data_IF_262634077049
#
_entry.id   IF_262634077049
#
_cell.length_a   1.000
_cell.length_b   1.000
_cell.length_c   1.000
_cell.angle_alpha   90.00
_cell.angle_beta   90.00
_cell.angle_gamma   90.00
#
_symmetry.space_group_name_H-M   'P 1'
#
loop_
_entity.id
_entity.type
_entity.pdbx_description
1 polymer ?
#
# COMPACT_ATOMS: atom_id res chain seq x y z
N UNK A 1 -7.45 24.58 12.79
CA UNK A 1 -8.41 23.76 11.69
C UNK A 1 -8.08 22.02 11.65
N UNK A 2 -8.72 21.39 11.75
CA UNK A 2 -8.64 19.92 12.34
C UNK A 2 -7.98 19.30 10.49
N UNK A 3 -6.80 18.48 10.38
CA UNK A 3 -6.97 18.14 9.06
C UNK A 3 -8.39 17.36 8.83
N UNK A 4 -8.33 18.05 7.74
CA UNK A 4 -9.28 17.09 6.45
C UNK A 4 -9.20 15.54 6.64
N UNK A 5 -10.07 15.05 6.71
CA UNK A 5 -10.01 13.63 6.58
C UNK A 5 -9.42 13.58 5.72
N UNK A 6 -8.44 12.62 4.67
CA UNK A 6 -8.11 12.64 3.64
C UNK A 6 -8.45 11.62 2.28
N UNK A 7 -9.26 10.87 3.35
CA UNK A 7 -9.81 9.94 2.52
C UNK A 7 -11.02 8.57 3.40
N UNK A 8 -11.89 8.65 3.28
CA UNK A 8 -12.90 7.60 3.55
C UNK A 8 -12.59 5.85 3.49
N UNK A 9 -12.50 5.25 4.37
CA UNK A 9 -11.99 3.74 4.35
C UNK A 9 -12.94 3.11 3.95
N UNK A 10 -12.12 2.35 2.59
CA UNK A 10 -13.49 1.61 1.79
C UNK A 10 -14.07 0.60 2.82
N UNK A 11 -15.47 0.26 2.75
CA UNK A 11 -16.72 -0.38 3.98
C UNK A 11 -16.12 -2.27 3.60
N UNK A 12 -15.54 -2.73 2.80
CA UNK A 12 -15.20 -3.99 2.47
C UNK A 12 -13.65 -3.98 2.81
N UNK A 13 -12.96 -3.00 2.76
CA UNK A 13 -11.85 -2.75 3.57
C UNK A 13 -11.27 -3.32 4.92
N UNK A 14 -12.80 -2.39 5.81
CA UNK A 14 -12.84 -2.35 6.97
C UNK A 14 -13.74 -3.25 7.64
N UNK A 15 -14.78 -4.39 7.01
CA UNK A 15 -15.08 -5.33 7.27
C UNK A 15 -14.09 -6.75 7.25
N UNK A 16 -12.77 -6.77 6.37
CA UNK A 16 -11.63 -7.69 5.82
C UNK A 16 -10.96 -7.37 7.21
N UNK A 17 -10.81 -6.04 7.65
CA UNK A 17 -9.71 -6.07 8.18
C UNK A 17 -10.02 -5.71 9.87
N UNK A 18 -11.47 -6.14 10.38
CA UNK A 18 -11.63 -6.62 11.64
C UNK A 18 -12.54 -8.33 11.44
N UNK A 19 -12.49 -8.92 10.48
CA UNK A 19 -12.56 -10.17 10.17
C UNK A 19 -11.44 -11.11 10.07
N UNK A 20 -10.41 -10.55 10.26
CA UNK A 20 -8.52 -11.30 9.76
C UNK A 20 -7.72 -10.91 10.96
N UNK A 21 -8.24 -9.23 11.30
CA UNK A 21 -7.06 -8.88 12.60
C UNK A 21 -7.99 -8.49 13.93
N UNK A 22 -9.07 -8.62 13.75
CA UNK A 22 -9.66 -8.32 15.33
C UNK A 22 -10.04 -6.97 15.51
N UNK A 23 -9.27 -6.55 16.56
CA UNK A 23 -9.42 -5.44 17.31
C UNK A 23 -8.32 -4.54 17.03
N UNK A 24 -7.01 -5.12 16.53
CA UNK A 24 -6.28 -4.54 15.77
C UNK A 24 -6.46 -4.26 14.45
N UNK A 25 -7.25 -4.90 14.23
CA UNK A 25 -7.52 -4.09 12.72
C UNK A 25 -8.79 -3.28 12.55
N UNK A 26 -9.50 -3.14 13.46
CA UNK A 26 -10.65 -2.15 14.04
C UNK A 26 -9.92 -0.58 14.46
N UNK A 27 -8.73 -0.66 15.37
CA UNK A 27 -8.28 0.26 15.70
C UNK A 27 -6.93 0.98 14.34
N UNK A 28 -6.97 0.07 13.41
CA UNK A 28 -6.14 0.69 12.14
C UNK A 28 -6.93 1.59 11.80
N UNK A 29 -7.95 0.82 10.98
CA UNK A 29 -9.27 1.40 10.07
C UNK A 29 -9.43 2.86 10.67
N UNK A 30 -9.59 2.99 12.09
CA UNK A 30 -10.21 4.13 12.55
C UNK A 30 -9.39 5.50 12.58
N UNK A 31 -8.19 4.91 12.86
CA UNK A 31 -6.95 5.48 12.82
C UNK A 31 -6.33 6.37 11.70
N UNK A 32 -6.36 5.07 10.28
CA UNK A 32 -5.78 4.85 8.92
C UNK A 32 -5.63 6.62 8.32
N UNK A 33 -6.88 7.33 8.25
CA UNK A 33 -6.94 8.76 7.28
C UNK A 33 -6.17 9.52 8.62
N UNK A 34 -6.19 9.54 9.78
CA UNK A 34 -5.28 10.53 10.20
C UNK A 34 -4.02 10.08 10.49
N UNK A 35 -3.37 9.29 10.21
CA UNK A 35 -1.86 8.44 10.10
C UNK A 35 -1.74 8.62 8.44
N UNK A 36 -2.07 8.49 7.90
CA UNK A 36 -2.19 8.76 6.32
C UNK A 36 -1.84 10.43 6.08
N UNK A 37 -2.91 11.41 6.64
CA UNK A 37 -2.65 12.86 6.75
C UNK A 37 -0.94 13.48 7.14
N UNK A 38 -0.57 12.61 8.32
CA UNK A 38 0.79 12.88 8.74
C UNK A 38 1.95 12.32 8.00
N UNK A 39 1.72 11.27 7.44
CA UNK A 39 2.39 11.02 5.96
C UNK A 39 2.71 11.93 4.49
N UNK A 40 1.12 12.25 4.43
CA UNK A 40 1.39 13.76 3.43
C UNK A 40 1.80 14.66 3.48
N UNK A 41 1.75 15.19 4.77
CA UNK A 41 2.51 16.52 5.09
C UNK A 41 3.94 15.81 5.18
N UNK A 42 4.50 15.06 5.84
CA UNK A 42 5.80 14.42 5.95
C UNK A 42 6.60 14.74 4.80
N UNK A 43 5.85 14.16 3.61
CA UNK A 43 6.63 13.65 2.85
C UNK A 43 5.99 14.42 1.47
N UNK A 44 5.41 15.58 1.62
CA UNK A 44 4.90 16.78 0.89
C UNK A 44 4.47 16.30 -0.34
N UNK A 45 3.34 15.03 -0.01
CA UNK A 45 2.45 14.00 -1.10
C UNK A 45 1.29 14.85 -0.88
N UNK A 46 0.52 14.94 -2.43
CA UNK A 46 -0.82 15.72 -2.89
C UNK A 46 -1.40 14.06 -3.17
N UNK A 47 -2.73 13.86 -2.55
CA UNK A 47 -3.60 12.89 -3.03
C UNK A 47 -4.08 13.17 -4.22
N UNK A 48 -3.80 11.40 -5.14
CA UNK A 48 -4.49 11.72 -6.27
C UNK A 48 -5.76 10.81 -6.53
N UNK A 49 -6.98 10.96 -6.90
CA UNK A 49 -7.85 10.01 -6.90
C UNK A 49 -8.66 8.74 -6.30
N UNK A 50 -8.89 7.97 -6.33
CA UNK A 50 -9.74 7.38 -5.24
C UNK A 50 -8.87 6.70 -4.82
N UNK A 51 -8.81 6.33 -3.28
CA UNK A 51 -7.88 5.20 -2.31
C UNK A 51 -8.39 3.98 -2.97
N UNK A 52 -7.59 2.76 -3.09
CA UNK A 52 -7.73 1.54 -3.75
C UNK A 52 -7.18 0.67 -2.43
N UNK A 53 -7.50 -0.36 -2.40
CA UNK A 53 -7.19 -1.76 -1.17
C UNK A 53 -7.60 -3.14 -1.72
N UNK A 54 -6.30 -3.75 -1.23
CA UNK A 54 -6.44 -5.24 -1.40
C UNK A 54 -6.86 -6.10 -0.13
N UNK A 55 -6.54 -7.18 0.35
CA UNK A 55 -7.23 -7.66 1.66
C UNK A 55 -6.27 -7.43 2.92
N UNK A 56 -5.02 -7.19 2.07
CA UNK A 56 -4.40 -6.79 3.95
C UNK A 56 -3.95 -4.91 3.60
N UNK A 57 -3.95 -4.03 2.88
CA UNK A 57 -3.37 -2.79 2.39
C UNK A 57 -4.55 -2.01 2.34
N UNK A 58 -4.32 -0.56 2.39
CA UNK A 58 -4.70 0.28 1.68
C UNK A 58 -3.93 0.86 0.78
N UNK A 59 -4.29 1.79 -0.04
CA UNK A 59 -3.17 2.00 -1.51
C UNK A 59 -4.05 3.20 -2.04
N UNK A 60 -3.15 4.55 -1.66
CA UNK A 60 -3.35 6.26 -1.86
C UNK A 60 -2.54 6.70 -3.00
N UNK A 61 -3.36 6.53 -4.44
CA UNK A 61 -2.31 7.24 -5.49
C UNK A 61 -1.93 8.59 -4.76
N UNK A 62 -0.93 8.85 -4.99
CA UNK A 62 -0.40 10.27 -4.77
C UNK A 62 0.69 10.76 -6.00
N UNK A 63 0.64 12.02 -6.04
CA UNK A 63 1.77 12.84 -6.57
C UNK A 63 3.01 13.44 -5.36
N UNK A 64 4.26 13.15 -5.75
CA UNK A 64 4.78 13.82 -5.13
C UNK A 64 5.33 15.77 -5.48
N UNK A 65 5.77 16.25 -4.24
CA UNK A 65 6.18 17.78 -4.97
C UNK A 65 7.09 18.29 -5.93
N UNK A 66 7.44 17.16 -6.64
CA UNK A 66 8.51 16.97 -7.86
C UNK A 66 7.67 16.50 -9.09
N UNK A 67 6.16 15.92 -8.65
CA UNK A 67 5.43 16.01 -10.22
C UNK A 67 5.17 14.28 -10.07
N UNK A 68 5.93 13.54 -9.41
CA UNK A 68 6.65 11.91 -9.68
C UNK A 68 5.06 11.30 -9.19
N UNK A 69 4.48 10.46 -9.93
CA UNK A 69 3.31 9.65 -9.38
C UNK A 69 3.96 8.51 -8.37
N UNK A 70 3.60 8.20 -7.50
CA UNK A 70 3.48 7.49 -6.74
C UNK A 70 2.17 6.63 -5.94
N UNK A 71 2.57 5.66 -4.53
CA UNK A 71 1.36 5.30 -4.32
C UNK A 71 2.00 5.17 -2.82
N UNK A 72 0.84 5.87 -1.44
CA UNK A 72 0.94 5.28 -0.26
C UNK A 72 0.47 4.08 0.12
N UNK A 73 0.74 3.42 0.35
CA UNK A 73 0.23 2.29 0.88
C UNK A 73 0.94 1.82 2.61
N UNK A 74 -0.25 1.73 2.92
CA UNK A 74 -1.23 1.21 4.28
C UNK A 74 -1.26 -0.41 4.57
N UNK A 75 -0.13 -0.84 5.86
CA UNK A 75 -1.16 -2.57 6.41
C UNK A 75 -0.57 -2.64 7.64
N UNK A 76 -0.79 -3.26 8.41
CA UNK A 76 -0.91 -3.77 9.91
C UNK A 76 0.85 -4.69 9.43
N UNK A 77 1.59 -4.25 10.91
CA UNK A 77 3.03 -5.13 10.38
C UNK A 77 3.13 -6.61 11.27
N UNK A 78 2.35 -7.19 10.73
CA UNK A 78 2.22 -8.91 10.82
C UNK A 78 3.89 -9.49 10.70
N UNK A 79 3.89 -10.46 11.47
CA UNK A 79 5.20 -11.37 10.85
C UNK A 79 5.20 -11.49 9.28
N UNK A 80 4.14 -11.84 8.78
CA UNK A 80 3.65 -11.90 7.54
C UNK A 80 4.69 -10.87 6.00
N UNK A 81 4.34 -9.28 6.76
CA UNK A 81 4.54 -8.51 6.10
C UNK A 81 5.94 -7.63 6.78
N UNK A 82 6.38 -7.92 7.96
CA UNK A 82 7.43 -7.32 8.59
C UNK A 82 8.32 -7.16 7.45
N UNK A 83 8.70 -8.14 6.61
CA UNK A 83 9.73 -8.21 5.47
C UNK A 83 9.87 -7.09 4.42
N UNK A 84 8.16 -6.93 4.19
CA UNK A 84 8.21 -6.34 2.95
C UNK A 84 8.93 -4.84 2.66
N UNK A 85 9.23 -4.33 3.24
CA UNK A 85 9.86 -3.10 2.69
C UNK A 85 11.42 -2.91 2.61
N UNK A 86 11.94 -4.62 3.22
CA UNK A 86 13.43 -5.24 2.99
C UNK A 86 13.01 -5.68 1.71
N UNK A 87 12.48 -6.27 1.27
CA UNK A 87 12.43 -7.12 0.30
C UNK A 87 12.28 -6.25 -0.85
N UNK A 88 11.15 -5.36 -1.01
CA UNK A 88 11.28 -4.63 -2.13
C UNK A 88 12.17 -3.96 -2.81
N UNK A 89 13.26 -3.65 -1.62
CA UNK A 89 14.65 -2.85 -1.79
C UNK A 89 15.59 -3.54 -2.16
N UNK A 90 15.29 -4.89 -1.47
CA UNK A 90 16.31 -5.69 -2.08
C UNK A 90 16.42 -6.08 -3.93
N UNK A 91 14.81 -5.88 -4.52
CA UNK A 91 14.41 -6.33 -5.50
C UNK A 91 14.40 -4.90 -6.45
N UNK A 92 14.66 -3.62 -5.61
CA UNK A 92 14.63 -2.10 -6.41
C UNK A 92 14.11 -1.72 -7.83
N UNK A 93 13.09 -2.56 -8.21
CA UNK A 93 12.64 -1.93 -9.70
C UNK A 93 13.18 -3.30 -10.67
N UNK A 94 13.88 -4.01 -10.44
CA UNK A 94 13.83 -5.52 -10.87
C UNK A 94 12.77 -6.62 -11.22
N UNK A 95 11.71 -5.93 -11.53
CA UNK A 95 10.44 -7.12 -11.85
C UNK A 95 9.37 -6.74 -10.65
N UNK A 96 9.70 -5.40 -9.18
CA UNK A 96 8.94 -5.20 -8.67
C UNK A 96 9.08 -3.70 -8.59
N UNK A 97 7.95 -2.83 -7.56
CA UNK A 97 8.12 -1.79 -7.38
C UNK A 97 9.30 -0.74 -6.15
N UNK A 98 9.67 -0.22 -6.94
CA UNK A 98 10.59 0.53 -5.73
C UNK A 98 10.01 0.66 -4.41
N UNK A 99 10.68 1.03 -3.75
CA UNK A 99 10.38 1.80 -2.36
C UNK A 99 11.06 3.50 -2.06
N UNK A 100 10.21 4.28 -2.18
CA UNK A 100 10.54 5.77 -2.16
C UNK A 100 10.54 6.38 -0.64
N UNK A 101 10.19 5.79 0.23
CA UNK A 101 10.17 6.27 1.01
C UNK A 101 9.42 4.55 2.22
N UNK A 102 9.62 4.86 3.78
CA UNK A 102 9.01 4.22 4.63
C UNK A 102 9.03 4.67 5.90
N UNK A 103 8.04 4.66 6.87
CA UNK A 103 7.41 5.30 8.08
C UNK A 103 6.67 3.97 8.65
N UNK A 104 6.40 4.21 10.26
CA UNK A 104 5.53 2.85 11.14
C UNK A 104 4.91 3.79 11.82
N UNK A 105 4.15 3.78 12.44
CA UNK A 105 3.38 3.97 13.43
C UNK A 105 2.36 3.16 14.39
N UNK A 106 2.69 3.10 15.71
CA UNK A 106 1.85 2.55 17.14
C UNK A 106 0.17 2.98 16.47
N UNK A 107 -0.61 2.23 16.64
CA UNK A 107 -1.87 2.27 16.84
C UNK A 107 -2.99 2.46 18.26
N UNK A 108 -1.60 1.96 18.70
CA UNK A 108 -2.23 2.03 20.52
C UNK A 108 -2.74 0.70 21.27
N UNK A 109 -2.78 -0.53 19.83
CA UNK A 109 -2.98 -2.07 20.59
C UNK A 109 -3.07 -2.50 19.48
N UNK A 110 -2.19 -3.46 19.67
CA UNK A 110 -1.38 -4.68 18.43
C UNK A 110 -0.21 -4.75 17.61
N UNK A 111 -0.19 -4.66 16.45
CA UNK A 111 0.90 -4.49 15.81
C UNK A 111 0.97 -3.31 15.09
N UNK A 112 2.48 -2.40 15.18
CA UNK A 112 2.70 -0.93 14.21
C UNK A 112 1.83 -1.70 12.93
N UNK A 113 1.13 0.14 12.58
CA UNK A 113 1.06 0.07 10.97
C UNK A 113 2.47 0.85 10.22
N UNK A 114 2.80 -0.50 9.10
CA UNK A 114 3.86 -0.21 8.46
C UNK A 114 3.09 0.95 6.86
N UNK A 115 3.56 1.94 7.06
CA UNK A 115 3.37 2.93 5.35
C UNK A 115 4.96 2.93 4.55
N UNK A 116 4.67 2.84 3.26
CA UNK A 116 5.25 2.65 1.92
C UNK A 116 5.23 3.32 1.10
N UNK A 117 6.01 4.57 0.48
CA UNK A 117 5.61 4.80 -0.51
C UNK A 117 6.56 4.46 -1.22
N UNK A 118 5.46 4.06 -2.48
CA UNK A 118 6.18 3.09 -3.59
C UNK A 118 6.00 4.02 -5.13
N UNK A 119 7.20 3.19 -6.08
CA UNK A 119 6.41 3.75 -7.62
C UNK A 119 5.29 3.67 -7.86
N UNK A 120 4.47 3.99 -8.05
CA UNK A 120 3.32 3.87 -9.11
C UNK A 120 3.54 2.95 -10.20
N UNK A 121 2.91 1.79 -9.92
CA UNK A 121 2.39 0.80 -11.56
C UNK A 121 0.93 1.04 -12.38
N UNK A 122 1.26 0.91 -13.24
CA UNK A 122 -0.11 0.90 -14.17
C UNK A 122 -1.37 0.24 -13.78
N UNK A 123 -2.24 0.80 -12.90
CA UNK A 123 -3.13 -0.41 -12.64
C UNK A 123 -4.44 -0.57 -13.70
N UNK A 124 -4.14 -0.44 -14.80
CA UNK A 124 -4.98 -0.81 -15.50
C UNK A 124 -4.37 -1.77 -16.60
N UNK A 125 -2.90 -2.58 -16.40
CA UNK A 125 -2.29 -3.19 -16.98
C UNK A 125 -2.07 -4.43 -15.89
N UNK A 126 -3.32 -5.22 -16.28
CA UNK A 126 -3.05 -6.29 -15.03
C UNK A 126 -3.36 -7.64 -15.77
N UNK A 127 -2.28 -8.74 -15.45
CA UNK A 127 -2.60 -10.29 -16.03
C UNK A 127 -3.92 -10.76 -16.25
N UNK A 128 -5.22 -10.53 -16.06
CA UNK A 128 -6.44 -10.68 -16.07
C UNK A 128 -7.02 -10.25 -17.54
N UNK A 129 -6.27 -8.91 -17.72
CA UNK A 129 -6.93 -8.38 -19.19
C UNK A 129 -6.23 -8.96 -20.06
N UNK A 130 -5.05 -9.46 -19.65
CA UNK A 130 -4.50 -10.71 -21.16
C UNK A 130 -5.42 -12.03 -21.59
N UNK A 131 -5.90 -12.17 -22.91
CA UNK A 131 -7.07 -13.16 -22.90
C UNK A 131 -6.06 -14.41 -23.24
N UNK A 132 -5.00 -14.33 -23.49
CA UNK A 132 -4.11 -15.86 -23.30
C UNK A 132 -3.82 -16.04 -22.36
N UNK A 133 -4.18 -17.12 -21.38
CA UNK A 133 -3.43 -17.67 -20.33
C UNK A 133 -1.91 -18.23 -20.68
N UNK A 134 -1.40 -18.73 -21.63
CA UNK A 134 -0.19 -18.84 -21.93
C UNK A 134 0.34 -17.37 -22.08
N UNK A 135 0.50 -16.56 -22.33
CA UNK A 135 0.82 -15.15 -22.80
C UNK A 135 0.70 -14.92 -21.44
N UNK A 136 -0.31 -14.76 -20.48
CA UNK A 136 -0.14 -14.50 -19.22
C UNK A 136 1.33 -14.77 -18.34
N UNK A 137 0.94 -16.23 -18.14
CA UNK A 137 2.04 -16.61 -17.49
C UNK A 137 3.56 -16.42 -17.91
N UNK A 138 3.62 -16.31 -18.87
CA UNK A 138 5.36 -16.28 -19.57
C UNK A 138 6.08 -15.24 -18.59
N UNK A 139 5.11 -14.07 -18.23
CA UNK A 139 6.03 -12.95 -17.21
C UNK A 139 6.15 -13.53 -16.06
N UNK A 140 5.45 -14.30 -15.45
CA UNK A 140 5.37 -14.53 -14.25
C UNK A 140 6.67 -16.14 -14.21
N UNK A 141 6.51 -16.93 -15.20
CA UNK A 141 7.61 -17.80 -15.20
C UNK A 141 8.93 -17.49 -15.38
N UNK A 142 9.31 -15.73 -16.13
CA UNK A 142 10.56 -15.52 -15.61
C UNK A 142 10.61 -14.88 -14.96
N UNK A 143 9.94 -14.15 -14.10
CA UNK A 143 10.48 -14.01 -12.65
C UNK A 143 10.58 -15.10 -11.80
N UNK A 144 9.58 -15.96 -12.11
CA UNK A 144 10.43 -17.35 -10.90
C UNK A 144 11.47 -17.82 -11.39
N UNK A 145 11.58 -18.25 -12.45
CA UNK A 145 13.32 -18.38 -13.17
C UNK A 145 14.82 -17.56 -12.51
N UNK A 146 14.77 -16.62 -12.16
CA UNK A 146 15.72 -15.71 -11.33
C UNK A 146 15.29 -15.60 -9.96
N UNK A 147 14.81 -16.36 -9.31
CA UNK A 147 14.45 -16.54 -7.91
C UNK A 147 15.26 -17.97 -7.43
#
# INVERSE_FOLDING_TARGET
MAPSVPFAVPARFAEGQRRYEGEAGAAFVAAAPAMAARRLERWSLRPEGRVRHGVAALVLPVRTSDGEQAVLKAQLRTDETAGEGAALRAWDGDGAVRVLAEDREDVGSGPEVSWLLLERLDAVRDLNTVPDVRAALRPLAALLARL
#
